data_IF_057760513412
#
_entry.id   IF_057760513412
#
_cell.length_a   1.000
_cell.length_b   1.000
_cell.length_c   1.000
_cell.angle_alpha   90.00
_cell.angle_beta   90.00
_cell.angle_gamma   90.00
#
_symmetry.space_group_name_H-M   'P 1'
#
loop_
_entity.id
_entity.type
_entity.pdbx_description
1 polymer ?
#
# COMPACT_ATOMS: atom_id res chain seq x y z
N UNK A 1 4.19 -8.66 -11.13
CA UNK A 1 2.46 -8.80 -10.64
C UNK A 1 2.65 -8.90 -9.43
N UNK A 2 1.24 -8.73 -8.83
CA UNK A 2 1.14 -8.61 -7.47
C UNK A 2 1.75 -9.21 -6.25
N UNK A 3 1.70 -10.52 -5.99
CA UNK A 3 2.43 -10.89 -5.33
C UNK A 3 3.98 -11.15 -5.15
N UNK A 4 4.76 -10.66 -6.37
CA UNK A 4 6.09 -9.70 -6.29
C UNK A 4 5.72 -8.01 -5.56
N UNK A 5 4.98 -7.84 -6.02
CA UNK A 5 4.66 -6.10 -5.56
C UNK A 5 4.83 -6.38 -4.01
N UNK A 6 3.73 -7.07 -3.92
CA UNK A 6 3.46 -6.93 -2.05
C UNK A 6 4.72 -7.51 -1.13
N UNK A 7 5.36 -8.44 -1.98
CA UNK A 7 6.79 -8.68 -1.32
C UNK A 7 7.72 -7.64 -1.33
N UNK A 8 8.13 -6.80 -2.19
CA UNK A 8 8.94 -5.48 -2.61
C UNK A 8 8.76 -4.49 -2.09
N UNK A 9 7.25 -4.34 -2.24
CA UNK A 9 6.92 -2.84 -1.73
C UNK A 9 6.59 -3.01 0.24
N UNK A 10 7.11 -4.08 0.70
CA UNK A 10 7.00 -4.88 2.26
C UNK A 10 5.62 -5.01 2.83
N UNK A 11 4.50 -5.22 2.15
CA UNK A 11 3.34 -5.59 2.23
C UNK A 11 3.47 -7.04 3.12
N UNK A 12 4.13 -7.53 2.42
CA UNK A 12 4.08 -8.93 3.31
C UNK A 12 5.14 -9.61 4.12
N UNK A 13 6.26 -8.24 4.43
CA UNK A 13 6.73 -7.89 5.67
C UNK A 13 5.90 -7.46 7.01
N UNK A 14 4.83 -6.92 7.17
CA UNK A 14 3.80 -6.99 7.91
C UNK A 14 2.41 -7.76 8.22
N UNK A 15 2.51 -8.97 7.16
CA UNK A 15 1.15 -9.37 7.29
C UNK A 15 1.63 -10.81 7.56
N UNK A 16 0.32 -11.42 8.42
CA UNK A 16 0.64 -12.85 8.83
C UNK A 16 0.85 -13.08 10.45
N UNK A 17 0.56 -14.01 10.91
CA UNK A 17 1.23 -14.16 11.98
C UNK A 17 2.24 -13.75 12.78
N UNK A 18 1.76 -13.01 14.11
CA UNK A 18 3.03 -11.99 14.42
C UNK A 18 4.43 -12.78 14.87
N UNK A 19 5.19 -11.96 14.98
CA UNK A 19 6.82 -12.15 14.93
C UNK A 19 6.25 -12.97 15.89
N UNK A 20 6.43 -12.94 17.57
CA UNK A 20 6.33 -13.75 18.28
C UNK A 20 5.33 -15.08 17.86
N UNK A 21 4.66 -15.41 17.28
CA UNK A 21 4.17 -16.28 16.98
C UNK A 21 4.73 -17.46 15.70
N UNK A 22 4.91 -18.84 15.55
CA UNK A 22 5.90 -19.66 14.75
C UNK A 22 4.86 -19.29 13.11
N UNK A 23 5.54 -18.27 12.31
CA UNK A 23 4.56 -18.27 11.44
C UNK A 23 5.74 -17.26 9.90
N UNK A 24 5.27 -17.46 8.89
CA UNK A 24 5.99 -16.77 7.69
C UNK A 24 4.86 -15.57 7.09
N UNK A 25 5.53 -14.39 6.42
CA UNK A 25 5.41 -13.39 5.27
C UNK A 25 4.15 -14.09 4.65
N UNK A 26 3.11 -13.52 4.45
CA UNK A 26 1.98 -13.74 3.70
C UNK A 26 1.78 -12.25 3.10
N UNK A 27 1.12 -12.68 1.57
CA UNK A 27 0.68 -11.99 0.61
C UNK A 27 -1.17 -11.72 1.26
N UNK A 28 -1.54 -10.89 0.74
CA UNK A 28 -3.17 -10.72 0.94
C UNK A 28 -3.96 -11.83 0.25
N UNK A 29 -5.17 -12.18 0.60
CA UNK A 29 -6.09 -12.85 0.26
C UNK A 29 -6.63 -12.70 -1.55
N UNK A 30 -6.36 -11.33 -1.70
CA UNK A 30 -6.43 -10.70 -3.19
C UNK A 30 -4.98 -10.38 -3.66
N UNK A 31 -5.94 -10.24 -5.00
CA UNK A 31 -4.02 -9.07 -5.34
C UNK A 31 -4.53 -7.70 -5.33
N UNK A 32 -3.89 -7.44 -4.22
CA UNK A 32 -4.20 -5.82 -3.35
C UNK A 32 -3.14 -4.76 -4.28
N UNK A 33 -2.23 -5.07 -4.61
CA UNK A 33 -1.44 -4.12 -5.43
C UNK A 33 -2.10 -3.93 -6.72
N UNK A 34 -2.65 -4.80 -7.29
CA UNK A 34 -3.51 -4.84 -9.19
C UNK A 34 -4.33 -3.56 -8.54
N UNK A 35 -5.51 -4.06 -7.37
CA UNK A 35 -6.46 -3.74 -7.22
C UNK A 35 -6.30 -2.04 -6.86
N UNK A 36 -5.21 -1.71 -6.01
CA UNK A 36 -5.28 -0.13 -5.48
C UNK A 36 -4.63 0.19 -6.54
N UNK A 37 -3.83 -0.06 -7.04
CA UNK A 37 -2.83 0.33 -8.54
C UNK A 37 -4.41 1.32 -9.58
N UNK A 38 -5.12 0.30 -9.82
CA UNK A 38 -6.54 0.63 -10.81
C UNK A 38 -7.42 1.74 -10.03
N UNK A 39 -7.82 1.46 -8.56
CA UNK A 39 -8.23 2.62 -7.81
C UNK A 39 -7.58 3.73 -8.12
N UNK A 40 -6.23 3.88 -8.37
CA UNK A 40 -5.33 5.37 -8.40
C UNK A 40 -5.69 5.51 -9.42
N UNK A 41 -5.93 4.71 -10.49
CA UNK A 41 -5.65 5.12 -12.00
C UNK A 41 -6.92 5.33 -12.57
N UNK A 42 -8.01 5.13 -11.76
CA UNK A 42 -9.69 5.56 -11.71
C UNK A 42 -9.63 6.91 -11.42
N UNK A 43 -9.31 7.27 -10.24
CA UNK A 43 -9.03 8.54 -9.49
C UNK A 43 -8.21 9.13 -10.00
N UNK A 44 -6.87 9.43 -10.90
CA UNK A 44 -6.20 10.04 -11.87
C UNK A 44 -6.97 10.53 -13.24
N UNK A 45 -7.50 9.74 -13.90
CA UNK A 45 -8.27 9.85 -14.71
C UNK A 45 -9.15 10.75 -14.47
N UNK A 46 -9.80 10.94 -13.77
CA UNK A 46 -11.11 11.60 -13.34
C UNK A 46 -10.69 12.76 -12.65
N UNK A 47 -9.00 13.26 -11.93
CA UNK A 47 -8.50 14.59 -11.78
C UNK A 47 -8.16 15.22 -13.56
N UNK A 48 -7.49 14.42 -14.62
CA UNK A 48 -7.01 14.65 -15.45
C UNK A 48 -8.51 15.32 -16.28
N UNK A 49 -9.31 14.48 -16.35
CA UNK A 49 -10.71 14.83 -16.63
C UNK A 49 -11.60 16.42 -16.71
N UNK A 50 -10.89 16.07 -15.09
CA UNK A 50 -11.61 17.56 -14.82
C UNK A 50 -10.82 18.77 -14.74
N UNK A 51 -9.53 18.67 -15.02
CA UNK A 51 -9.01 19.47 -14.99
C UNK A 51 -8.30 19.98 -16.93
N UNK A 52 -8.96 18.95 -17.60
CA UNK A 52 -9.10 19.13 -19.11
C UNK A 52 -10.49 19.86 -18.84
N UNK A 53 -11.42 19.79 -18.61
CA UNK A 53 -12.93 20.52 -18.61
C UNK A 53 -12.51 22.20 -18.26
N UNK A 54 -11.50 22.57 -17.87
CA UNK A 54 -10.71 24.14 -16.84
C UNK A 54 -9.65 24.86 -18.28
N UNK A 55 -9.11 23.62 -18.52
CA UNK A 55 -7.69 24.14 -19.49
C UNK A 55 -7.26 23.33 -20.91
N UNK A 56 -8.69 22.67 -21.67
CA UNK A 56 -8.52 22.45 -22.90
C UNK A 56 -7.70 21.13 -22.69
N UNK A 57 -6.58 21.01 -22.14
CA UNK A 57 -5.31 19.94 -22.27
C UNK A 57 -5.70 18.62 -21.61
N UNK A 58 -5.63 17.68 -22.01
CA UNK A 58 -5.15 16.23 -21.61
C UNK A 58 -3.88 15.88 -21.02
N UNK A 59 -3.69 15.21 -20.45
CA UNK A 59 -2.59 14.71 -19.82
C UNK A 59 -2.07 13.40 -19.27
N UNK A 60 -0.63 12.96 -19.56
CA UNK A 60 -0.71 11.28 -19.52
C UNK A 60 -0.70 10.86 -18.26
N UNK A 61 -1.54 9.67 -17.58
CA UNK A 61 -1.27 9.60 -16.54
C UNK A 61 -0.02 8.15 -16.01
N UNK A 62 0.62 7.90 -15.15
CA UNK A 62 2.00 7.09 -14.95
C UNK A 62 1.69 6.43 -13.49
N UNK A 63 0.77 5.30 -13.34
CA UNK A 63 1.00 4.26 -11.85
C UNK A 63 1.46 3.35 -11.85
N UNK A 64 2.89 3.49 -11.58
CA UNK A 64 3.35 2.35 -11.35
C UNK A 64 2.70 1.55 -9.97
N UNK A 65 2.85 0.44 -9.97
CA UNK A 65 2.05 -0.53 -9.20
C UNK A 65 3.24 -0.70 -7.99
N UNK A 66 4.13 -0.67 -7.39
CA UNK A 66 5.11 -0.04 -6.35
C UNK A 66 5.03 0.75 -5.87
N UNK A 67 4.65 1.62 -6.45
CA UNK A 67 4.58 3.19 -5.61
C UNK A 67 2.92 3.74 -5.52
N UNK A 68 2.06 2.78 -5.85
CA UNK A 68 0.58 2.37 -5.52
C UNK A 68 0.79 1.25 -4.06
N UNK A 69 1.52 0.17 -4.13
CA UNK A 69 1.94 -0.79 -3.38
C UNK A 69 2.38 0.11 -1.59
N UNK A 70 3.51 0.89 -1.85
CA UNK A 70 4.22 1.38 -1.39
C UNK A 70 3.30 2.61 0.06
N UNK A 71 2.53 3.11 -1.10
CA UNK A 71 1.72 4.07 -0.56
C UNK A 71 0.76 3.63 0.66
N UNK A 72 0.17 2.44 0.18
CA UNK A 72 -0.71 2.01 1.12
C UNK A 72 -0.09 1.57 2.68
N UNK A 73 1.22 1.32 2.88
CA UNK A 73 1.68 1.01 4.08
C UNK A 73 1.51 1.88 4.86
N UNK A 74 1.36 2.69 4.64
CA UNK A 74 0.40 4.30 5.83
C UNK A 74 1.23 4.20 6.70
N UNK A 75 0.46 4.14 7.89
CA UNK A 75 1.18 4.44 9.41
C UNK A 75 2.36 3.67 9.43
N UNK A 76 2.51 2.41 8.82
CA UNK A 76 3.82 1.21 8.86
C UNK A 76 4.70 1.85 8.16
N UNK A 77 4.49 2.87 7.16
CA UNK A 77 5.49 3.44 6.67
C UNK A 77 5.81 4.77 7.46
N UNK A 78 5.25 4.96 8.00
CA UNK A 78 5.35 6.04 9.52
C UNK A 78 6.04 6.34 10.57
N UNK A 79 5.96 4.58 10.91
CA UNK A 79 6.78 4.55 11.76
C UNK A 79 7.87 3.95 12.01
N UNK A 80 8.58 3.44 10.24
CA UNK A 80 10.29 3.67 9.88
C UNK A 80 10.49 5.36 9.49
N UNK A 81 9.66 6.11 8.59
CA UNK A 81 10.28 7.06 8.21
C UNK A 81 10.22 8.41 9.08
N UNK A 82 9.55 8.78 10.18
CA UNK A 82 9.54 9.43 11.56
C UNK A 82 10.40 8.50 12.71
N UNK A 83 9.45 7.43 12.97
CA UNK A 83 10.39 6.16 14.41
C UNK A 83 11.08 6.21 13.84
N UNK A 84 11.79 5.57 12.96
CA UNK A 84 13.37 4.84 12.59
C UNK A 84 13.24 3.48 12.86
N UNK A 85 11.90 2.98 13.43
CA UNK A 85 11.27 2.00 14.19
C UNK A 85 10.82 1.23 12.82
N UNK A 86 11.78 -0.09 12.20
CA UNK A 86 11.02 -0.95 10.91
C UNK A 86 9.84 -1.68 11.89
N UNK A 87 8.22 -1.63 11.03
CA UNK A 87 7.11 -2.59 11.77
C UNK A 87 7.29 -3.99 11.42
N UNK A 88 6.89 -4.70 12.43
CA UNK A 88 7.15 -6.17 12.25
C UNK A 88 5.45 -6.73 11.93
N UNK A 89 5.59 -7.85 12.26
CA UNK A 89 4.09 -8.38 11.85
C UNK A 89 3.25 -8.81 13.64
N UNK A 90 2.32 -8.65 13.44
CA UNK A 90 1.33 -7.87 14.73
C UNK A 90 0.51 -8.77 15.44
N UNK A 91 -0.16 -10.11 14.29
CA UNK A 91 -1.50 -10.74 13.51
C UNK A 91 -2.46 -9.53 13.38
N UNK A 92 -3.81 -9.34 14.27
CA UNK A 92 -4.96 -9.09 14.33
C UNK A 92 -4.36 -7.35 15.46
N UNK A 93 -3.21 -7.70 16.16
CA UNK A 93 -3.50 -6.70 17.18
C UNK A 93 -2.86 -4.86 16.57
N UNK A 94 -3.29 -4.24 17.10
CA UNK A 94 -3.26 -2.68 16.61
C UNK A 94 -1.88 -1.99 17.09
N UNK A 95 -0.40 -1.84 16.23
CA UNK A 95 0.55 -1.29 16.32
C UNK A 95 0.38 0.01 17.49
N UNK A 96 -0.68 1.10 17.35
CA UNK A 96 -0.49 2.28 17.94
C UNK A 96 -1.26 2.54 19.12
N UNK A 97 -2.48 1.31 19.20
CA UNK A 97 -3.63 1.58 19.78
C UNK A 97 -3.94 0.06 20.77
N UNK A 98 -4.10 0.31 22.22
CA UNK A 98 -3.94 -0.60 22.98
C UNK A 98 -5.74 0.04 23.86
N UNK A 99 -6.77 -0.78 24.04
CA UNK A 99 -7.11 -2.40 23.23
C UNK A 99 -7.68 -1.87 21.74
N UNK A 100 -7.66 -2.74 21.03
CA UNK A 100 -8.20 -2.15 19.38
C UNK A 100 -8.51 -4.24 19.12
#
# INVERSE_FOLDING_TARGET
YDAMIQASAGLMSITGPADSEDGQPQKVGVAIADIMCGMYAVTAILAALNARERGGEGQLVEIPLFDSQVAWLANQNMNYLIGKQVPGRLGTAHPNIVPY
#
